data_IF_452925262451
#
_entry.id   IF_452925262451
#
_cell.length_a   1.000
_cell.length_b   1.000
_cell.length_c   1.000
_cell.angle_alpha   90.00
_cell.angle_beta   90.00
_cell.angle_gamma   90.00
#
_symmetry.space_group_name_H-M   'P 1'
#
loop_
_entity.id
_entity.type
_entity.pdbx_description
1 polymer ?
#
# COMPACT_ATOMS: atom_id res chain seq x y z
N UNK A 1 9.73 -18.80 12.88
CA UNK A 1 9.47 -17.24 13.00
C UNK A 1 10.51 -16.66 11.78
N UNK A 2 9.44 -16.69 10.23
CA UNK A 2 9.86 -15.75 8.97
C UNK A 2 11.06 -14.63 9.58
N UNK A 3 12.09 -14.97 8.89
CA UNK A 3 13.08 -13.75 8.69
C UNK A 3 12.50 -12.50 7.78
N UNK A 4 12.72 -11.17 8.00
CA UNK A 4 12.42 -10.01 7.01
C UNK A 4 12.27 -10.26 5.93
N UNK A 5 13.40 -11.05 5.62
CA UNK A 5 13.65 -11.09 4.10
C UNK A 5 12.33 -12.14 3.79
N UNK A 6 11.93 -13.07 4.16
CA UNK A 6 10.51 -14.33 4.29
C UNK A 6 8.98 -13.65 4.13
N UNK A 7 9.74 -12.78 4.96
CA UNK A 7 8.36 -11.41 5.19
C UNK A 7 8.16 -11.22 4.03
N UNK A 8 9.14 -9.99 3.07
CA UNK A 8 8.87 -9.39 2.29
C UNK A 8 9.08 -9.99 0.71
N UNK A 9 9.75 -11.16 0.61
CA UNK A 9 8.96 -12.56 -0.41
C UNK A 9 7.87 -12.64 -0.67
N UNK A 10 7.27 -12.96 0.74
CA UNK A 10 6.02 -13.73 1.15
C UNK A 10 5.15 -12.57 0.34
N UNK A 11 5.23 -11.24 0.71
CA UNK A 11 4.27 -10.35 0.93
C UNK A 11 4.53 -9.99 -1.41
N UNK A 12 5.78 -9.74 -1.87
CA UNK A 12 6.12 -9.74 -3.08
C UNK A 12 5.69 -11.01 -3.64
N UNK A 13 5.35 -11.92 -3.79
CA UNK A 13 5.06 -13.34 -4.04
C UNK A 13 3.22 -13.41 -4.23
N UNK A 14 3.13 -13.00 -2.83
CA UNK A 14 0.90 -12.03 -2.96
C UNK A 14 0.58 -11.59 -3.91
N UNK A 15 1.38 -10.38 -4.18
CA UNK A 15 1.21 -9.34 -4.85
C UNK A 15 1.41 -10.23 -6.43
N UNK A 16 2.12 -10.68 -6.77
CA UNK A 16 2.30 -11.53 -8.36
C UNK A 16 1.30 -11.98 -8.97
N UNK A 17 0.65 -12.21 -8.02
CA UNK A 17 -0.69 -12.64 -8.40
C UNK A 17 -2.14 -12.13 -8.36
N UNK A 18 -1.90 -10.97 -8.59
CA UNK A 18 -3.11 -9.70 -7.91
C UNK A 18 -3.30 -9.36 -9.40
N UNK A 19 -3.15 -9.37 -10.55
CA UNK A 19 -2.91 -8.64 -11.36
C UNK A 19 -4.60 -9.31 -12.26
N UNK A 20 -5.17 -8.43 -12.94
CA UNK A 20 -6.20 -8.68 -13.74
C UNK A 20 -6.62 -9.90 -14.41
N UNK A 21 -7.23 -10.45 -14.19
CA UNK A 21 -7.60 -12.32 -15.02
C UNK A 21 -6.53 -13.25 -14.35
N UNK A 22 -5.89 -12.92 -13.24
CA UNK A 22 -4.72 -13.48 -12.51
C UNK A 22 -5.65 -15.15 -12.21
N UNK A 23 -4.89 -16.25 -12.54
CA UNK A 23 -5.20 -17.96 -12.18
C UNK A 23 -4.91 -18.52 -10.91
N UNK A 24 -5.61 -19.25 -10.44
CA UNK A 24 -4.76 -20.28 -9.38
C UNK A 24 -4.15 -21.32 -10.22
N UNK A 25 -3.43 -22.42 -9.38
CA UNK A 25 -3.17 -23.30 -10.05
C UNK A 25 -4.29 -24.29 -10.68
N UNK A 26 -5.63 -24.18 -10.08
CA UNK A 26 -6.51 -25.14 -10.93
C UNK A 26 -7.11 -24.42 -11.96
N UNK A 27 -6.74 -23.16 -12.16
CA UNK A 27 -7.57 -22.49 -13.16
C UNK A 27 -8.46 -21.88 -12.97
N UNK A 28 -8.55 -21.61 -11.42
CA UNK A 28 -9.88 -20.15 -11.15
C UNK A 28 -9.50 -19.20 -10.97
N UNK A 29 -10.17 -18.37 -11.40
CA UNK A 29 -10.13 -16.81 -11.29
C UNK A 29 -9.90 -16.55 -9.62
N UNK A 30 -8.98 -15.78 -9.93
CA UNK A 30 -8.20 -15.23 -7.93
C UNK A 30 -9.34 -13.65 -8.03
N UNK A 31 -9.88 -14.12 -7.40
CA UNK A 31 -10.89 -13.22 -6.68
C UNK A 31 -10.33 -11.90 -5.55
N UNK A 32 -10.55 -10.83 -5.78
CA UNK A 32 -9.58 -10.25 -4.47
C UNK A 32 -10.90 -9.07 -3.98
N UNK A 33 -12.19 -9.12 -4.47
CA UNK A 33 -12.99 -8.33 -4.49
C UNK A 33 -13.30 -6.73 -4.74
N UNK A 34 -12.08 -6.96 -5.84
CA UNK A 34 -12.25 -4.91 -6.28
C UNK A 34 -13.82 -4.74 -7.44
N UNK A 35 -13.83 -3.49 -7.41
CA UNK A 35 -15.12 -3.13 -8.27
C UNK A 35 -15.01 -3.68 -9.80
N UNK A 36 -14.10 -3.86 -10.11
CA UNK A 36 -13.71 -4.38 -11.47
C UNK A 36 -14.05 -5.90 -11.93
N UNK A 37 -14.54 -6.69 -10.72
CA UNK A 37 -14.86 -8.28 -10.99
C UNK A 37 -16.03 -7.86 -10.95
N UNK A 38 -17.09 -7.11 -10.94
CA UNK A 38 -18.90 -7.34 -10.71
C UNK A 38 -18.96 -6.84 -12.38
N UNK A 39 -20.43 -7.54 -12.36
CA UNK A 39 -21.10 -6.71 -13.96
C UNK A 39 -20.32 -7.72 -14.79
N UNK A 40 -20.90 -7.83 -16.30
CA UNK A 40 -20.31 -7.88 -17.31
C UNK A 40 -19.30 -7.09 -18.35
N UNK A 41 -18.28 -7.69 -18.32
CA UNK A 41 -17.52 -6.54 -19.28
C UNK A 41 -17.79 -5.79 -20.74
N UNK A 42 -18.62 -6.63 -20.96
CA UNK A 42 -19.13 -6.58 -22.42
C UNK A 42 -20.36 -5.99 -22.45
N UNK A 43 -20.94 -5.69 -21.49
CA UNK A 43 -22.49 -4.69 -21.31
C UNK A 43 -21.58 -3.64 -20.70
N UNK A 44 -21.34 -3.52 -19.69
CA UNK A 44 -21.28 -2.53 -18.70
C UNK A 44 -20.19 -1.49 -18.93
N UNK A 45 -19.71 -0.64 -18.16
CA UNK A 45 -18.94 0.66 -18.88
C UNK A 45 -17.55 0.30 -18.24
N UNK A 46 -16.77 0.48 -18.83
CA UNK A 46 -15.58 0.60 -18.25
C UNK A 46 -15.35 1.05 -16.78
N UNK A 47 -15.07 -0.02 -16.10
CA UNK A 47 -14.14 0.31 -14.30
C UNK A 47 -12.72 0.25 -14.34
N UNK A 48 -12.51 0.97 -13.81
CA UNK A 48 -10.85 1.04 -13.71
C UNK A 48 -10.87 1.28 -11.96
N UNK A 49 -10.12 -0.11 -12.00
CA UNK A 49 -10.32 -0.12 -10.07
C UNK A 49 -8.78 -0.76 -10.12
N UNK A 50 -7.75 -0.82 -8.83
CA UNK A 50 -6.60 -1.81 -9.07
C UNK A 50 -6.13 -1.20 -7.80
N UNK A 51 -5.27 -1.84 -6.78
CA UNK A 51 -4.43 -1.36 -6.25
C UNK A 51 -2.46 -1.68 -6.17
N UNK A 52 -2.09 -1.35 -5.19
CA UNK A 52 -0.58 -1.35 -5.03
C UNK A 52 -0.21 -1.32 -3.89
N UNK A 53 0.55 -2.01 -3.55
CA UNK A 53 1.37 -2.75 -2.11
C UNK A 53 3.21 -1.95 -2.37
N UNK A 54 3.30 -0.96 -1.21
CA UNK A 54 4.74 -0.80 -1.39
C UNK A 54 5.09 -1.21 0.25
N UNK A 55 6.25 -1.66 0.26
CA UNK A 55 6.95 -1.79 1.79
C UNK A 55 7.86 -0.62 1.90
N UNK A 56 8.01 -0.05 3.05
CA UNK A 56 9.01 0.83 2.97
C UNK A 56 9.37 0.20 5.04
N UNK A 57 10.87 0.27 5.32
CA UNK A 57 10.98 -0.32 6.48
C UNK A 57 10.19 -1.00 7.19
N UNK A 58 9.55 -0.91 8.20
CA UNK A 58 8.44 -1.76 9.16
C UNK A 58 6.91 -1.57 8.12
N UNK A 59 6.97 -0.66 7.37
CA UNK A 59 5.63 0.39 6.92
C UNK A 59 5.37 -0.70 5.66
N UNK A 60 4.05 -1.15 5.68
CA UNK A 60 3.15 -1.54 4.31
C UNK A 60 2.12 -0.53 4.27
N UNK A 61 2.60 0.27 2.82
CA UNK A 61 1.28 1.14 1.99
C UNK A 61 1.33 0.59 1.18
N UNK A 62 -0.72 0.36 1.43
CA UNK A 62 -1.47 0.01 0.67
C UNK A 62 -2.19 1.14 -0.18
N UNK A 63 -1.82 1.02 -1.72
CA UNK A 63 -2.66 2.54 -2.36
C UNK A 63 -3.62 1.81 -2.94
N UNK A 64 -4.76 2.67 -3.25
CA UNK A 64 -6.03 1.81 -3.78
C UNK A 64 -6.62 3.21 -4.69
N UNK A 65 -6.97 2.78 -6.13
CA UNK A 65 -7.26 3.45 -7.27
C UNK A 65 -8.61 3.27 -7.32
N UNK A 66 -9.78 4.32 -7.96
CA UNK A 66 -11.20 3.78 -8.41
C UNK A 66 -11.52 5.22 -9.06
N UNK A 67 -11.90 4.82 -10.31
CA UNK A 67 -12.89 5.73 -11.29
C UNK A 67 -14.30 5.69 -10.79
N UNK A 68 -14.82 6.80 -10.71
CA UNK A 68 -16.35 7.49 -10.22
C UNK A 68 -16.81 8.47 -10.99
N UNK A 69 -18.17 8.51 -11.26
CA UNK A 69 -18.12 9.69 -11.91
C UNK A 69 -18.74 10.54 -10.92
N UNK A 70 -18.28 11.96 -11.55
CA UNK A 70 -18.43 13.20 -10.36
C UNK A 70 -19.66 13.23 -9.66
N UNK A 71 -21.15 12.93 -10.01
CA UNK A 71 -21.78 12.74 -9.48
C UNK A 71 -22.35 12.09 -7.98
N UNK A 72 -21.26 11.07 -8.55
CA UNK A 72 -21.22 9.70 -7.32
C UNK A 72 -20.46 10.23 -6.16
N UNK A 73 -19.26 11.11 -6.17
CA UNK A 73 -18.63 11.76 -5.60
C UNK A 73 -19.10 12.71 -4.73
N UNK A 74 -20.46 13.57 -5.02
CA UNK A 74 -21.07 14.14 -4.28
C UNK A 74 -21.98 13.46 -3.20
N UNK A 75 -22.44 12.48 -3.71
CA UNK A 75 -23.55 11.47 -2.93
C UNK A 75 -23.23 10.63 -1.96
N UNK A 76 -21.87 10.29 -1.95
CA UNK A 76 -21.36 8.99 -1.38
C UNK A 76 -20.48 9.44 -0.26
N UNK A 77 -20.27 8.54 1.09
CA UNK A 77 -19.03 8.88 1.62
C UNK A 77 -17.57 7.95 1.25
N UNK A 78 -16.78 8.71 0.16
CA UNK A 78 -15.75 8.15 -0.33
C UNK A 78 -14.62 7.60 0.50
N UNK A 79 -14.72 8.53 1.55
CA UNK A 79 -13.72 8.04 2.37
C UNK A 79 -14.10 6.78 3.15
N UNK A 80 -14.84 6.68 3.60
CA UNK A 80 -15.73 4.92 3.95
C UNK A 80 -15.48 3.79 3.14
N UNK A 81 -15.99 4.05 1.75
CA UNK A 81 -15.70 3.48 0.74
C UNK A 81 -14.67 2.80 0.14
N UNK A 82 -13.75 3.70 0.32
CA UNK A 82 -12.46 3.49 -0.17
C UNK A 82 -11.41 2.84 0.90
N UNK A 83 -11.95 3.06 2.26
CA UNK A 83 -11.34 2.54 3.22
C UNK A 83 -11.49 1.08 3.37
N UNK A 84 -13.11 0.37 3.47
CA UNK A 84 -13.50 -0.76 3.29
C UNK A 84 -12.64 -1.56 2.17
N UNK A 85 -12.99 -0.85 1.25
CA UNK A 85 -12.16 -1.65 -0.30
C UNK A 85 -10.75 -1.86 -0.07
N UNK A 86 -9.95 -0.99 0.79
CA UNK A 86 -8.49 -1.35 1.43
C UNK A 86 -8.63 -2.27 2.34
N UNK A 87 -9.54 -2.22 3.53
CA UNK A 87 -9.67 -3.09 4.15
C UNK A 87 -9.81 -4.82 3.27
N UNK A 88 -10.89 -4.75 2.34
CA UNK A 88 -10.59 -6.03 1.49
C UNK A 88 -9.03 -6.49 0.72
N UNK A 89 -8.61 -5.45 0.51
CA UNK A 89 -7.44 -6.12 0.08
C UNK A 89 -6.63 -6.48 1.02
N UNK A 90 -5.88 -5.38 1.91
CA UNK A 90 -5.24 -6.38 3.38
C UNK A 90 -5.66 -7.54 3.38
N UNK A 91 -7.34 -8.14 3.44
CA UNK A 91 -7.70 -9.53 3.79
C UNK A 91 -7.38 -10.45 2.66
N UNK A 92 -6.85 -9.66 1.41
CA UNK A 92 -7.01 -10.27 0.41
C UNK A 92 -5.15 -11.30 0.89
N UNK A 93 -4.60 -9.91 0.87
CA UNK A 93 -2.77 -9.87 0.85
C UNK A 93 -2.80 -11.39 1.97
N UNK A 94 -3.46 -11.25 3.36
CA UNK A 94 -3.00 -11.71 4.41
C UNK A 94 -3.43 -13.40 3.92
N UNK A 95 -4.37 -13.83 3.18
CA UNK A 95 -4.95 -14.89 2.95
C UNK A 95 -3.85 -15.38 1.74
N UNK A 96 -3.36 -14.34 0.79
CA UNK A 96 -2.59 -14.79 0.05
C UNK A 96 -0.84 -14.92 0.23
N UNK A 97 -0.39 -14.56 1.22
CA UNK A 97 0.68 -14.36 1.65
C UNK A 97 0.70 -16.20 2.82
N UNK A 98 -0.25 -16.10 3.57
CA UNK A 98 -0.04 -17.19 3.76
C UNK A 98 -0.54 -18.57 3.24
N UNK A 99 -1.12 -18.65 1.75
CA UNK A 99 -1.17 -19.74 0.62
C UNK A 99 0.32 -19.60 0.08
N UNK A 100 1.17 -18.43 0.04
CA UNK A 100 2.41 -18.50 -0.93
C UNK A 100 3.71 -18.89 0.56
N UNK A 101 3.36 -18.75 1.98
CA UNK A 101 4.82 -19.11 3.24
C UNK A 101 4.12 -20.07 3.81
N UNK A 102 2.59 -19.97 4.11
CA UNK A 102 2.42 -20.91 5.14
C UNK A 102 2.13 -20.23 6.79
N UNK A 103 2.93 -19.14 6.66
CA UNK A 103 2.51 -18.20 8.26
C UNK A 103 1.59 -17.08 7.96
N UNK A 104 1.17 -16.63 8.72
CA UNK A 104 0.45 -15.53 9.30
C UNK A 104 1.02 -13.93 9.04
N UNK A 105 0.29 -13.21 8.10
CA UNK A 105 0.65 -11.93 8.18
C UNK A 105 0.00 -11.09 8.98
N UNK A 106 0.89 -10.03 10.28
CA UNK A 106 0.18 -9.17 11.01
C UNK A 106 0.66 -7.60 10.48
N UNK A 107 -0.69 -6.90 10.75
CA UNK A 107 -0.79 -5.68 10.20
C UNK A 107 -1.27 -5.19 10.65
N UNK A 108 -0.89 -4.17 11.41
CA UNK A 108 -1.64 -2.61 12.29
C UNK A 108 -1.80 -1.74 11.72
N UNK A 109 -3.12 -1.24 11.81
CA UNK A 109 -3.21 0.39 11.07
C UNK A 109 -2.75 1.17 11.54
N UNK A 110 -2.28 2.23 11.05
CA UNK A 110 -1.23 3.55 11.48
C UNK A 110 -2.06 4.74 10.54
N UNK A 111 -2.82 5.14 11.53
CA UNK A 111 -3.63 6.50 10.96
C UNK A 111 -4.79 6.10 10.12
N UNK A 112 -5.32 7.09 9.76
CA UNK A 112 -6.45 7.11 8.64
C UNK A 112 -6.29 6.87 7.41
N UNK A 113 -7.20 6.35 6.51
CA UNK A 113 -6.71 6.54 5.07
C UNK A 113 -6.87 8.14 4.58
N UNK A 114 -5.60 8.58 4.11
CA UNK A 114 -5.53 9.62 2.52
C UNK A 114 -5.81 9.02 1.23
N UNK A 115 -7.00 9.76 1.20
CA UNK A 115 -7.97 10.17 0.12
C UNK A 115 -7.63 11.62 -0.69
N UNK A 116 -7.11 10.83 -2.06
CA UNK A 116 -7.16 12.16 -2.77
C UNK A 116 -8.23 12.19 -4.17
N UNK A 117 -8.70 13.19 -4.05
CA UNK A 117 -9.64 12.99 -5.23
C UNK A 117 -9.73 14.03 -6.17
N UNK A 118 -9.25 13.70 -7.79
CA UNK A 118 -9.24 14.14 -8.73
C UNK A 118 -9.85 14.12 -9.86
N UNK A 119 -10.19 15.71 -10.39
CA UNK A 119 -11.37 15.66 -11.39
C UNK A 119 -10.56 15.54 -12.88
N UNK A 120 -11.00 14.60 -13.41
CA UNK A 120 -10.11 14.11 -14.58
C UNK A 120 -10.93 14.59 -15.83
N UNK A 121 -12.60 14.68 -16.19
CA UNK A 121 -13.30 15.34 -16.72
C UNK A 121 -14.43 16.21 -16.26
N UNK A 122 -15.34 16.34 -17.27
CA UNK A 122 -16.75 16.84 -16.90
C UNK A 122 -17.68 15.82 -16.17
N UNK A 123 -16.88 14.67 -16.52
CA UNK A 123 -18.08 13.11 -15.97
C UNK A 123 -17.35 12.94 -15.14
N UNK A 124 -15.99 12.76 -15.15
CA UNK A 124 -14.88 10.96 -14.47
C UNK A 124 -14.15 11.99 -13.72
N UNK A 125 -13.89 11.50 -12.51
CA UNK A 125 -13.07 11.73 -11.26
C UNK A 125 -12.33 10.59 -10.65
N UNK A 126 -11.40 10.58 -10.63
CA UNK A 126 -10.31 9.63 -9.85
C UNK A 126 -9.71 9.52 -8.48
N UNK A 127 -10.00 8.90 -7.72
CA UNK A 127 -9.70 8.36 -6.07
C UNK A 127 -8.85 7.64 -5.68
N UNK A 128 -7.73 8.15 -5.69
CA UNK A 128 -6.33 7.76 -5.10
C UNK A 128 -6.67 7.68 -3.63
N UNK A 129 -6.61 6.98 -3.08
CA UNK A 129 -6.83 6.37 -0.98
C UNK A 129 -5.32 5.88 -0.87
N UNK A 130 -4.49 6.54 0.16
CA UNK A 130 -3.35 5.21 0.60
C UNK A 130 -3.90 5.43 2.60
N UNK A 131 -3.19 3.84 2.59
CA UNK A 131 -3.66 3.49 4.03
C UNK A 131 -2.06 2.58 4.57
N UNK A 132 -1.43 3.35 5.57
CA UNK A 132 0.09 2.62 6.04
C UNK A 132 -0.51 1.58 7.27
N UNK A 133 0.44 0.87 7.09
CA UNK A 133 0.21 -0.18 7.87
C UNK A 133 1.59 -1.16 8.62
N UNK A 134 1.70 -0.91 10.00
CA UNK A 134 2.85 -1.68 10.28
C UNK A 134 3.30 -3.00 10.60
N UNK A 135 4.26 -4.09 10.15
CA UNK A 135 4.41 -5.07 9.88
C UNK A 135 4.61 -5.29 10.97
N UNK A 136 4.29 -6.89 11.20
CA UNK A 136 4.91 -7.88 12.43
C UNK A 136 5.78 -8.28 12.44
N UNK A 137 6.90 -8.47 13.19
CA UNK A 137 8.13 -9.68 13.27
C UNK A 137 9.06 -8.67 12.45
N UNK A 138 8.83 -7.42 12.06
CA UNK A 138 9.98 -6.68 11.30
C UNK A 138 11.37 -5.88 12.23
N UNK A 139 11.73 -6.19 12.46
CA UNK A 139 12.96 -5.34 13.17
C UNK A 139 13.74 -4.24 12.65
N UNK A 140 12.81 -3.35 12.05
CA UNK A 140 13.37 -2.29 11.46
C UNK A 140 14.46 -1.37 12.00
N UNK A 141 15.40 -1.59 12.66
CA UNK A 141 16.28 -0.27 12.89
C UNK A 141 15.89 0.73 12.66
N UNK A 142 15.50 1.99 13.16
CA UNK A 142 15.66 3.25 12.61
C UNK A 142 17.27 3.74 12.70
N UNK A 143 18.17 3.83 11.32
CA UNK A 143 19.46 3.69 11.52
C UNK A 143 19.42 5.59 11.85
N UNK A 144 19.52 5.52 12.70
CA UNK A 144 19.98 7.11 13.67
C UNK A 144 20.78 7.60 12.36
N UNK A 145 20.68 8.82 12.43
CA UNK A 145 21.80 9.78 11.77
C UNK A 145 22.83 9.46 12.68
N UNK A 146 24.03 8.88 12.04
CA UNK A 146 25.21 8.52 12.71
C UNK A 146 25.34 10.19 13.23
N UNK A 147 25.61 10.35 14.26
CA UNK A 147 26.35 11.70 15.12
C UNK A 147 27.60 12.03 14.18
N UNK A 148 27.55 12.64 12.83
CA UNK A 148 28.79 13.11 12.16
C UNK A 148 29.82 13.44 13.25
N UNK A 149 30.45 13.02 14.25
CA UNK A 149 31.23 13.74 14.78
C UNK A 149 31.84 14.88 14.01
N UNK A 150 32.10 15.74 14.36
CA UNK A 150 32.84 16.89 13.35
C UNK A 150 34.08 16.43 13.07
N UNK A 151 34.80 16.68 12.03
CA UNK A 151 36.22 16.70 11.76
C UNK A 151 36.79 17.03 12.47
N UNK A 152 37.83 16.47 13.18
CA UNK A 152 38.88 17.30 13.73
C UNK A 152 39.81 18.82 13.14
N UNK A 153 39.62 18.53 11.57
CA UNK A 153 39.94 19.71 11.14
C UNK A 153 39.34 20.89 11.08
N UNK A 154 38.24 20.72 11.31
CA UNK A 154 36.82 21.59 11.06
C UNK A 154 36.49 21.55 12.40
N UNK A 155 36.87 21.38 13.56
CA UNK A 155 36.71 21.55 14.73
C UNK A 155 37.82 22.83 15.42
N UNK A 156 38.81 22.37 14.36
CA UNK A 156 40.07 23.40 14.86
C UNK A 156 39.93 24.86 14.28
N UNK A 157 39.68 24.17 12.86
CA UNK A 157 38.52 25.83 12.12
C UNK A 157 38.00 26.85 12.67
N UNK A 158 36.92 25.89 13.35
CA UNK A 158 35.75 26.88 14.23
C UNK A 158 36.26 27.47 15.48
N UNK A 159 37.34 26.87 16.24
CA UNK A 159 37.98 27.21 17.04
C UNK A 159 38.70 28.27 16.93
N UNK A 160 39.95 28.69 15.94
CA UNK A 160 40.24 30.10 15.20
C UNK A 160 39.65 31.02 15.48
N UNK A 161 37.81 31.20 15.30
CA UNK A 161 37.03 32.00 15.01
C UNK A 161 36.53 32.60 16.47
N UNK A 162 36.51 31.74 17.12
CA UNK A 162 36.36 32.33 18.85
C UNK A 162 36.99 33.35 19.45
N UNK A 163 38.40 33.62 18.84
CA UNK A 163 38.95 34.39 19.45
C UNK A 163 38.97 35.88 18.78
N UNK A 164 37.77 36.81 19.23
CA UNK A 164 37.96 38.04 19.57
C UNK A 164 36.80 38.58 20.40
#
# INVERSE_FOLDING_TARGET
>A
MATTLEIIRGISQAISNSYDGAVDADGEKVKIGLKREEGDPLIDSRVMDGFSVKVGGNMLCVSYQSDMKLKDVHRTDVEGDVDSMIEQVVSFLKKAFRKATGETLSLKSVGEVDAIVQRISGVRTTVIAKKNYKIGNIDSKAIAPEEKKLDDSIRKFLELGKSK
#
